data_IF_362797834943
#
_entry.id   IF_362797834943
#
_cell.length_a   1.000
_cell.length_b   1.000
_cell.length_c   1.000
_cell.angle_alpha   90.00
_cell.angle_beta   90.00
_cell.angle_gamma   90.00
#
_symmetry.space_group_name_H-M   'P 1'
#
loop_
_entity.id
_entity.type
_entity.pdbx_description
1 polymer ?
#
# COMPACT_ATOMS: atom_id res chain seq x y z
N UNK A 1 16.47 12.50 -5.57
CA UNK A 1 14.98 12.83 -5.82
C UNK A 1 14.11 12.71 -6.83
N UNK A 2 14.78 12.90 -8.05
CA UNK A 2 14.08 12.71 -9.08
C UNK A 2 13.52 11.26 -9.65
N UNK A 3 14.39 10.67 -9.05
CA UNK A 3 14.45 8.97 -9.59
C UNK A 3 13.57 8.43 -8.73
N UNK A 4 13.07 9.00 -7.18
CA UNK A 4 11.76 8.33 -6.83
C UNK A 4 10.81 8.75 -7.45
N UNK A 5 10.86 9.92 -7.94
CA UNK A 5 9.35 10.50 -8.55
C UNK A 5 9.06 9.62 -9.46
N UNK A 6 10.32 9.47 -10.97
CA UNK A 6 10.23 8.20 -11.57
C UNK A 6 9.85 7.31 -11.17
N UNK A 7 9.48 6.71 -10.43
CA UNK A 7 9.82 5.21 -10.09
C UNK A 7 8.34 5.23 -9.50
N UNK A 8 7.59 6.23 -8.89
CA UNK A 8 6.50 6.74 -8.17
C UNK A 8 5.14 6.71 -9.62
N UNK A 9 5.85 7.52 -10.43
CA UNK A 9 4.82 7.25 -11.50
C UNK A 9 4.74 6.22 -12.61
N UNK A 10 5.73 5.42 -12.48
CA UNK A 10 6.26 4.49 -13.48
C UNK A 10 4.76 3.48 -12.36
N UNK A 11 5.30 3.22 -11.37
CA UNK A 11 4.36 2.30 -10.23
C UNK A 11 3.11 2.33 -10.43
N UNK A 12 2.59 3.38 -10.55
CA UNK A 12 1.53 4.35 -10.40
C UNK A 12 0.44 3.92 -11.64
N UNK A 13 1.34 4.19 -12.95
CA UNK A 13 0.74 4.20 -14.11
C UNK A 13 0.75 2.82 -14.77
N UNK A 14 1.62 2.18 -13.95
CA UNK A 14 1.85 0.10 -14.10
C UNK A 14 0.61 -0.64 -13.49
N UNK A 15 -0.03 -0.13 -12.14
CA UNK A 15 -1.23 -0.27 -11.19
C UNK A 15 -2.19 0.23 -12.07
N UNK A 16 -2.76 1.50 -12.47
CA UNK A 16 -3.96 1.27 -13.28
C UNK A 16 -4.02 0.53 -14.89
N UNK A 17 -2.54 0.54 -15.28
CA UNK A 17 -2.84 -0.36 -16.97
C UNK A 17 -2.91 -1.70 -16.48
N UNK A 18 -2.89 -2.42 -15.35
CA UNK A 18 -2.71 -3.72 -15.00
C UNK A 18 -4.06 -4.05 -14.67
N UNK A 19 -5.05 -2.98 -13.95
CA UNK A 19 -6.08 -2.83 -13.36
C UNK A 19 -5.28 -3.62 -11.50
N UNK A 20 -4.49 -3.54 -11.13
CA UNK A 20 -4.22 -4.35 -10.09
C UNK A 20 -4.98 -3.73 -8.75
N UNK A 21 -5.26 -2.55 -9.40
CA UNK A 21 -5.67 -2.01 -7.92
C UNK A 21 -7.23 -2.59 -7.58
N UNK A 22 -7.74 -3.32 -6.30
CA UNK A 22 -8.64 -4.06 -6.48
C UNK A 22 -9.53 -3.40 -5.40
N UNK A 23 -11.26 -3.10 -5.94
CA UNK A 23 -12.12 -2.58 -5.00
C UNK A 23 -13.07 -3.58 -4.32
N UNK A 24 -12.65 -3.11 -2.79
CA UNK A 24 -13.75 -3.87 -1.82
C UNK A 24 -14.59 -2.79 -1.05
N UNK A 25 -15.59 -3.06 -0.84
CA UNK A 25 -16.84 -2.03 -0.03
C UNK A 25 -16.32 -0.90 0.71
N UNK A 26 -15.26 -1.55 1.21
CA UNK A 26 -14.63 0.07 2.38
C UNK A 26 -13.70 0.38 1.87
N UNK A 27 -12.63 -0.16 1.33
CA UNK A 27 -11.02 0.30 0.84
C UNK A 27 -10.56 -0.54 -0.53
N UNK A 28 -10.14 0.52 -1.23
CA UNK A 28 -9.05 -0.35 -2.39
C UNK A 28 -7.79 -0.68 -1.62
N UNK A 29 -7.10 -1.95 -2.37
CA UNK A 29 -5.85 -2.67 -1.94
C UNK A 29 -4.99 -2.94 -3.31
N UNK A 30 -3.90 -2.55 -3.38
CA UNK A 30 -2.95 -3.18 -3.94
C UNK A 30 -1.40 -4.19 -3.64
N UNK A 31 -1.35 -4.65 -4.36
CA UNK A 31 0.11 -5.25 -4.37
C UNK A 31 1.26 -4.80 -5.45
N UNK A 32 2.31 -4.57 -5.04
CA UNK A 32 3.52 -4.24 -5.50
C UNK A 32 4.27 -5.29 -5.35
N UNK A 33 4.77 -6.05 -6.16
CA UNK A 33 5.72 -7.29 -6.27
C UNK A 33 6.83 -6.86 -6.99
N UNK A 34 8.40 -7.56 -6.24
CA UNK A 34 9.12 -7.04 -6.57
C UNK A 34 9.80 -7.67 -7.83
N UNK A 35 9.24 -8.60 -8.73
CA UNK A 35 9.35 -8.91 -10.47
C UNK A 35 9.25 -7.88 -11.36
N UNK A 36 8.28 -6.63 -11.25
CA UNK A 36 8.39 -5.41 -11.81
C UNK A 36 9.24 -4.46 -12.27
N UNK A 37 10.42 -4.57 -11.31
CA UNK A 37 11.53 -3.66 -11.47
C UNK A 37 12.53 -3.89 -12.50
N UNK A 38 12.51 -5.10 -13.22
CA UNK A 38 13.73 -5.52 -13.73
C UNK A 38 13.20 -5.75 -15.07
N UNK A 39 12.80 -4.42 -15.50
CA UNK A 39 13.10 -4.21 -17.34
C UNK A 39 13.58 -3.10 -17.94
N UNK A 40 14.71 -2.67 -17.40
CA UNK A 40 15.72 -1.64 -18.14
C UNK A 40 17.14 -2.07 -17.64
N UNK A 41 18.11 -2.39 -18.13
CA UNK A 41 19.56 -1.95 -18.00
C UNK A 41 20.37 -3.21 -17.44
N UNK A 42 20.99 -3.66 -18.04
CA UNK A 42 22.39 -4.79 -17.63
C UNK A 42 23.50 -4.01 -17.57
N UNK A 43 23.72 -3.45 -15.87
CA UNK A 43 24.91 -3.35 -15.22
C UNK A 43 24.75 -3.13 -13.76
N UNK A 44 24.00 -3.59 -12.81
CA UNK A 44 23.80 -3.65 -11.47
C UNK A 44 23.92 -5.33 -10.65
N UNK A 45 24.94 -5.32 -10.03
CA UNK A 45 25.70 -6.44 -8.91
C UNK A 45 24.19 -7.20 -8.48
N UNK A 46 24.89 -8.24 -8.56
CA UNK A 46 23.89 -9.46 -8.37
C UNK A 46 22.93 -9.29 -6.34
N UNK A 47 23.94 -8.20 -6.14
CA UNK A 47 22.93 -7.48 -4.80
C UNK A 47 22.56 -6.76 -4.58
N UNK A 48 22.04 -6.00 -5.47
CA UNK A 48 20.98 -4.65 -6.10
C UNK A 48 19.69 -4.94 -6.62
N UNK A 49 19.56 -6.42 -7.33
CA UNK A 49 18.67 -7.18 -7.53
C UNK A 49 17.22 -7.39 -7.46
N UNK A 50 17.31 -7.13 -5.65
CA UNK A 50 15.95 -7.48 -4.97
C UNK A 50 15.58 -6.18 -3.81
N UNK A 51 15.94 -5.00 -4.58
CA UNK A 51 15.93 -3.47 -3.29
C UNK A 51 14.30 -3.33 -3.96
N UNK A 52 13.67 -3.60 -3.24
CA UNK A 52 12.43 -3.05 -3.39
C UNK A 52 12.07 -1.63 -2.91
N UNK A 53 12.40 -0.59 -3.53
CA UNK A 53 12.59 0.60 -3.59
C UNK A 53 11.20 1.24 -2.64
N UNK A 54 10.00 0.55 -2.59
CA UNK A 54 8.74 0.55 -1.93
C UNK A 54 8.59 -0.14 -0.64
N UNK A 55 9.21 -0.97 -1.29
CA UNK A 55 9.12 -2.04 0.93
C UNK A 55 10.28 -0.65 1.84
N UNK A 56 9.22 0.95 1.61
CA UNK A 56 9.77 1.65 2.61
C UNK A 56 8.56 2.42 3.14
N UNK A 57 8.27 2.53 4.20
CA UNK A 57 7.22 2.99 4.60
C UNK A 57 7.12 4.65 4.00
N UNK A 58 7.85 5.66 3.96
CA UNK A 58 8.00 6.78 3.23
C UNK A 58 8.08 6.73 1.58
N UNK A 59 8.83 5.76 0.93
CA UNK A 59 8.01 5.53 -0.41
C UNK A 59 6.91 5.07 -0.89
N UNK A 60 6.54 4.34 0.14
CA UNK A 60 4.64 3.40 0.05
C UNK A 60 4.06 4.29 0.09
N UNK A 61 4.35 5.79 0.75
CA UNK A 61 3.28 6.53 1.57
C UNK A 61 3.00 7.75 -0.08
N UNK A 62 3.85 7.84 -0.19
CA UNK A 62 4.21 9.01 -1.30
C UNK A 62 3.83 7.94 -2.48
N UNK A 63 3.65 7.01 -2.85
CA UNK A 63 3.18 6.34 -3.86
C UNK A 63 1.31 6.08 -3.48
N UNK A 64 1.25 6.30 -1.98
CA UNK A 64 -0.12 6.00 -1.93
C UNK A 64 -1.34 7.61 -1.77
N UNK A 65 -0.12 8.67 -1.74
CA UNK A 65 -0.80 10.08 -2.08
C UNK A 65 -0.44 10.26 -3.11
N UNK A 66 0.07 9.99 -4.36
CA UNK A 66 0.37 9.99 -5.68
C UNK A 66 -0.96 9.12 -6.11
N UNK A 67 -1.57 8.03 -6.32
CA UNK A 67 -2.07 7.58 -6.56
C UNK A 67 -3.92 8.15 -6.26
N UNK A 68 -3.92 8.52 -5.20
CA UNK A 68 -5.37 9.40 -4.52
C UNK A 68 -5.67 10.39 -5.01
N UNK A 69 -4.37 11.39 -5.26
CA UNK A 69 -4.26 12.41 -5.83
C UNK A 69 -4.54 12.41 -7.53
N UNK A 70 -4.20 11.73 -7.76
CA UNK A 70 -4.21 10.79 -9.72
C UNK A 70 -6.04 10.94 -9.79
N UNK A 71 -6.01 9.75 -9.17
CA UNK A 71 -7.63 9.22 -8.94
C UNK A 71 -8.57 10.12 -8.65
N UNK A 72 -8.48 11.49 -7.50
CA UNK A 72 -9.69 12.05 -7.33
C UNK A 72 -9.77 13.53 -8.19
N UNK A 73 -8.50 14.18 -8.81
CA UNK A 73 -8.15 14.88 -9.93
C UNK A 73 -9.00 14.72 -11.12
N UNK A 74 -8.90 13.22 -11.54
CA UNK A 74 -9.69 12.43 -12.72
C UNK A 74 -10.84 12.36 -12.45
N UNK A 75 -11.88 12.64 -10.96
CA UNK A 75 -12.31 12.28 -11.02
C UNK A 75 -13.38 11.06 -10.99
N UNK A 76 -12.64 10.31 -11.05
CA UNK A 76 -12.33 8.67 -10.48
C UNK A 76 -12.90 8.08 -8.75
N UNK A 77 -12.46 9.03 -8.14
CA UNK A 77 -12.21 8.12 -6.73
C UNK A 77 -12.49 9.57 -5.98
N UNK A 78 -13.38 10.27 -6.33
CA UNK A 78 -14.22 11.24 -5.52
C UNK A 78 -16.06 11.56 -5.11
N UNK A 79 -16.42 11.65 -4.35
CA UNK A 79 -17.60 12.06 -3.63
C UNK A 79 -18.04 10.30 -3.17
N UNK A 80 -19.20 9.33 -3.79
CA UNK A 80 -19.91 8.48 -3.78
C UNK A 80 -18.53 8.01 -3.54
N UNK A 81 -17.98 7.44 -4.46
CA UNK A 81 -16.72 7.07 -4.97
C UNK A 81 -15.32 6.80 -4.49
N UNK A 82 -14.82 7.50 -3.34
CA UNK A 82 -14.22 8.00 -2.29
C UNK A 82 -13.89 6.82 -1.25
N UNK A 83 -12.87 6.14 -1.73
CA UNK A 83 -12.59 5.27 -0.62
C UNK A 83 -11.04 5.27 -0.20
N UNK A 84 -10.61 4.64 0.97
CA UNK A 84 -9.67 4.63 1.60
C UNK A 84 -8.74 3.61 0.88
N UNK A 85 -7.13 3.82 0.79
CA UNK A 85 -6.37 2.53 -0.17
C UNK A 85 -5.20 1.90 0.89
N UNK A 86 -5.05 0.57 0.58
CA UNK A 86 -3.83 0.32 1.82
C UNK A 86 -2.93 0.34 0.15
N UNK A 87 -2.05 0.36 0.61
CA UNK A 87 -0.64 -0.90 -0.56
C UNK A 87 0.07 -1.48 0.01
N UNK A 88 0.90 -2.76 -0.45
CA UNK A 88 1.31 -3.47 -0.03
C UNK A 88 2.37 -3.74 -0.55
N UNK A 89 3.53 -3.84 -0.01
CA UNK A 89 4.83 -3.69 -0.83
C UNK A 89 5.79 -4.97 -0.20
N UNK A 90 5.84 -5.88 -1.31
CA UNK A 90 6.86 -7.02 -1.29
C UNK A 90 8.56 -6.81 -0.85
N UNK A 91 9.28 -7.78 0.52
CA UNK A 91 9.71 -7.83 0.83
C UNK A 91 10.78 -8.96 0.87
N UNK A 92 11.13 -9.50 -0.42
CA UNK A 92 11.57 -10.61 -0.49
C UNK A 92 12.85 -11.57 0.29
N UNK A 93 13.24 -10.67 0.79
CA UNK A 93 14.54 -10.64 1.82
C UNK A 93 13.97 -10.94 3.19
N UNK A 94 13.07 -11.09 3.49
CA UNK A 94 12.33 -10.90 4.71
C UNK A 94 10.98 -11.91 4.51
N UNK A 95 10.39 -12.60 3.62
CA UNK A 95 9.17 -12.49 3.16
C UNK A 95 8.36 -12.17 3.63
N UNK A 96 8.30 -11.00 4.16
CA UNK A 96 7.17 -10.18 4.58
C UNK A 96 6.88 -9.24 3.07
N UNK A 97 5.16 -8.29 4.08
CA UNK A 97 4.85 -7.85 3.06
C UNK A 97 4.50 -6.12 3.85
N UNK A 98 5.69 -4.95 3.34
CA UNK A 98 5.19 -3.33 4.23
C UNK A 98 3.84 -3.29 3.88
N UNK A 99 2.91 -3.12 5.14
CA UNK A 99 1.77 -2.54 4.05
C UNK A 99 0.91 -1.39 5.04
N UNK A 100 1.00 -0.23 4.29
CA UNK A 100 0.51 1.34 4.40
C UNK A 100 -1.09 1.13 4.67
N UNK A 101 -1.80 1.82 5.61
CA UNK A 101 -3.28 2.24 5.05
C UNK A 101 -3.39 3.81 5.12
N UNK A 102 -3.85 4.11 4.28
CA UNK A 102 -4.45 5.53 3.52
C UNK A 102 -5.92 6.18 3.69
N UNK A 103 -6.19 6.89 4.62
CA UNK A 103 -7.22 7.55 4.24
C UNK A 103 -7.46 8.74 3.45
N UNK A 104 -8.72 8.45 3.05
CA UNK A 104 -9.03 9.30 1.90
C UNK A 104 -9.64 11.07 2.28
N UNK A 105 -9.08 12.32 2.23
CA UNK A 105 -9.06 13.28 2.21
C UNK A 105 -10.30 13.78 1.04
N UNK A 106 -11.65 14.05 1.54
CA UNK A 106 -12.90 14.54 0.15
C UNK A 106 -12.20 15.92 -0.07
N UNK A 107 -11.07 16.48 0.34
CA UNK A 107 -11.05 17.79 -0.06
C UNK A 107 -9.27 17.96 -0.11
N UNK A 108 -8.41 18.19 -1.22
CA UNK A 108 -7.21 18.58 -1.22
C UNK A 108 -6.95 19.68 -0.42
N UNK A 109 -5.90 19.07 0.78
CA UNK A 109 -5.51 19.72 1.93
C UNK A 109 -6.29 19.57 3.17
N UNK A 110 -7.50 18.89 2.63
CA UNK A 110 -8.22 18.29 4.68
C UNK A 110 -7.95 17.45 5.26
N UNK A 111 -7.53 17.32 6.39
CA UNK A 111 -7.51 16.91 7.50
C UNK A 111 -8.36 15.55 7.83
N UNK A 112 -8.15 14.11 7.39
CA UNK A 112 -8.62 12.91 8.18
C UNK A 112 -7.89 12.36 8.48
N UNK A 113 -8.28 12.36 10.14
CA UNK A 113 -7.57 11.34 10.97
C UNK A 113 -7.48 9.84 10.57
N UNK A 114 -6.00 9.26 10.22
CA UNK A 114 -5.97 7.86 9.84
C UNK A 114 -6.51 7.03 11.04
N UNK A 115 -7.16 5.76 10.37
CA UNK A 115 -7.91 5.12 11.37
C UNK A 115 -7.12 3.92 11.27
N UNK A 116 -6.80 3.58 9.87
CA UNK A 116 -5.94 2.15 9.62
C UNK A 116 -4.91 1.76 10.66
N UNK A 117 -4.75 2.46 11.85
CA UNK A 117 -3.66 1.78 12.59
C UNK A 117 -4.47 1.17 13.68
N UNK A 118 -5.61 1.57 14.24
CA UNK A 118 -6.42 0.74 14.71
C UNK A 118 -7.15 -0.30 14.24
N UNK A 119 -7.28 -0.26 12.72
CA UNK A 119 -8.13 -1.69 12.05
C UNK A 119 -7.01 -2.75 12.11
N UNK A 120 -5.90 -2.26 12.09
CA UNK A 120 -4.32 -2.90 11.56
C UNK A 120 -4.45 -3.62 12.79
N UNK A 121 -4.47 -2.93 14.13
CA UNK A 121 -4.60 -3.62 15.42
C UNK A 121 -5.30 -4.57 15.66
N UNK A 122 -6.77 -4.41 15.45
CA UNK A 122 -7.73 -5.50 15.56
C UNK A 122 -7.89 -6.38 14.94
N UNK A 123 -7.40 -6.61 13.24
CA UNK A 123 -7.43 -7.07 12.15
C UNK A 123 -6.46 -8.29 12.51
N UNK A 124 -4.75 -7.70 13.56
CA UNK A 124 -3.90 -8.46 13.93
C UNK A 124 -3.89 -9.46 14.96
N UNK A 125 -4.84 -9.20 15.84
CA UNK A 125 -5.46 -9.68 16.94
C UNK A 125 -5.96 -10.35 16.66
N UNK A 126 -6.79 -10.68 16.05
CA UNK A 126 -7.79 -11.46 15.38
C UNK A 126 -6.45 -13.38 15.28
N UNK A 127 -5.72 -12.85 14.66
CA UNK A 127 -5.18 -13.74 13.91
C UNK A 127 -3.77 -14.26 14.59
N UNK A 128 -3.40 -15.57 14.64
CA UNK A 128 -2.49 -16.44 14.83
C UNK A 128 -1.27 -16.08 14.30
N UNK A 129 -0.41 -14.76 13.92
CA UNK A 129 0.24 -14.41 12.77
C UNK A 129 1.06 -13.48 13.86
N UNK A 130 2.93 -13.64 12.30
CA UNK A 130 3.88 -12.25 13.32
C UNK A 130 3.13 -10.90 12.18
N UNK A 131 2.88 -9.87 13.42
CA UNK A 131 2.79 -8.50 12.87
C UNK A 131 4.26 -7.48 13.62
N UNK A 132 5.00 -6.93 12.40
CA UNK A 132 5.34 -5.64 13.26
C UNK A 132 4.74 -4.63 12.90
N UNK A 133 4.58 -3.51 13.92
CA UNK A 133 3.95 -2.02 13.89
C UNK A 133 5.43 -1.46 14.13
N UNK A 134 5.36 -0.58 13.44
CA UNK A 134 5.89 0.81 13.16
C UNK A 134 5.59 1.63 14.41
N UNK A 135 6.66 1.91 15.24
CA UNK A 135 6.60 2.76 16.60
C UNK A 135 6.24 3.89 16.04
N UNK A 136 6.35 4.62 15.18
CA UNK A 136 6.40 6.18 14.57
C UNK A 136 4.62 5.79 14.04
N UNK A 137 4.45 5.06 13.12
CA UNK A 137 3.20 5.13 11.87
C UNK A 137 2.59 4.16 12.61
N UNK A 138 1.13 4.34 13.16
CA UNK A 138 0.48 3.13 13.29
C UNK A 138 -0.35 2.65 11.95
N UNK A 139 -0.24 3.25 11.16
CA UNK A 139 -0.53 2.69 9.76
C UNK A 139 -0.05 2.25 9.10
N UNK A 140 1.37 1.21 9.45
CA UNK A 140 2.34 1.21 8.66
C UNK A 140 2.55 -0.25 9.51
N UNK A 141 2.45 -1.20 8.81
CA UNK A 141 3.13 -2.62 9.81
C UNK A 141 3.33 -3.60 8.76
N UNK A 142 4.10 -4.33 9.28
CA UNK A 142 4.82 -5.83 8.53
C UNK A 142 4.27 -6.66 8.85
N UNK A 143 3.74 -7.85 7.67
CA UNK A 143 2.90 -9.06 8.04
C UNK A 143 3.66 -9.89 7.35
N UNK A 144 3.60 -11.17 7.56
CA UNK A 144 4.59 -12.48 6.69
C UNK A 144 3.76 -12.68 5.73
N UNK A 145 4.29 -12.84 4.82
CA UNK A 145 3.92 -13.41 3.71
C UNK A 145 3.08 -14.57 3.73
N UNK A 146 3.08 -14.95 4.20
CA UNK A 146 1.89 -16.43 4.43
C UNK A 146 0.32 -16.22 5.02
N UNK A 147 0.52 -14.67 5.35
CA UNK A 147 -0.78 -14.15 6.64
C UNK A 147 -1.49 -12.93 5.85
N UNK A 148 -0.63 -12.65 4.87
CA UNK A 148 -1.00 -11.64 4.32
C UNK A 148 -2.21 -10.97 3.48
N UNK A 149 -2.38 -12.54 3.24
CA UNK A 149 -3.83 -12.62 1.81
C UNK A 149 -5.07 -12.38 2.87
N UNK A 150 -5.31 -13.27 3.93
CA UNK A 150 -5.88 -13.74 5.39
C UNK A 150 -5.91 -11.99 6.05
N UNK A 151 -4.60 -11.08 6.24
CA UNK A 151 -5.07 -10.07 7.01
C UNK A 151 -6.02 -9.06 5.96
N UNK A 152 -5.99 -9.28 5.00
CA UNK A 152 -7.08 -8.10 4.01
C UNK A 152 -8.44 -8.50 4.26
N UNK A 153 -8.26 -9.70 4.14
CA UNK A 153 -9.70 -10.89 4.49
C UNK A 153 -10.54 -10.14 5.85
N UNK A 154 -9.48 -10.40 6.76
CA UNK A 154 -9.64 -10.30 8.16
C UNK A 154 -9.90 -8.59 8.35
N UNK A 155 -9.14 -7.67 7.82
CA UNK A 155 -9.60 -6.32 7.37
C UNK A 155 -10.59 -5.80 7.13
N UNK A 156 -11.10 -6.45 5.64
CA UNK A 156 -11.94 -6.76 5.09
C UNK A 156 -13.15 -6.51 5.86
N UNK A 157 -13.62 -7.58 6.84
CA UNK A 157 -14.59 -8.15 7.14
C UNK A 157 -14.42 -7.06 9.13
N UNK A 158 -14.05 -6.52 9.60
CA UNK A 158 -13.96 -5.42 10.27
C UNK A 158 -14.04 -4.77 9.94
N UNK A 159 -13.99 -4.11 8.76
CA UNK A 159 -14.48 -2.81 8.48
C UNK A 159 -15.72 -2.92 7.79
N UNK A 160 -16.67 -3.83 7.37
CA UNK A 160 -18.05 -4.20 7.47
C UNK A 160 -18.89 -4.30 8.52
N UNK A 161 -18.27 -4.78 9.61
CA UNK A 161 -18.63 -4.85 10.98
C UNK A 161 -19.21 -3.63 11.85
N UNK A 162 -18.63 -2.40 11.06
CA UNK A 162 -18.55 -1.11 11.94
C UNK A 162 -19.45 -0.10 11.23
#
# INVERSE_FOLDING_TARGET
ALSLQKRTHAAAVGLVERKAIVHLRHFRYAFLNCTNQNALGPTETEQDKVKNVFAKPLALTKLAHFLMDMHRENGKWSGQKARPLVLLAEKPASQTYLVVGYEYPELSGSFVRNRFGQHFQMAASTMHGTFHFDSFDSNVIEVDGKDVQRFIEQLHYMMDST
#
